data_IF_688275096235
#
_entry.id   IF_688275096235
#
_cell.length_a   1.000
_cell.length_b   1.000
_cell.length_c   1.000
_cell.angle_alpha   90.00
_cell.angle_beta   90.00
_cell.angle_gamma   90.00
#
_symmetry.space_group_name_H-M   'P 1'
#
loop_
_entity.id
_entity.type
_entity.pdbx_description
1 polymer ?
#
# COMPACT_ATOMS: atom_id res chain seq x y z
N UNK A 1 -9.39 4.83 7.71
CA UNK A 1 -10.88 3.98 7.70
C UNK A 1 -11.92 4.87 8.48
N UNK A 2 -11.79 5.89 9.59
CA UNK A 2 -12.76 6.64 10.19
C UNK A 2 -13.42 7.65 9.21
N UNK A 3 -12.95 8.27 8.10
CA UNK A 3 -13.64 9.10 7.09
C UNK A 3 -14.66 8.36 6.73
N UNK A 4 -14.47 6.95 5.92
CA UNK A 4 -15.72 6.12 5.33
C UNK A 4 -16.79 6.22 6.33
N UNK A 5 -16.54 5.91 7.67
CA UNK A 5 -17.76 6.26 8.55
C UNK A 5 -18.25 7.03 8.68
N UNK A 6 -17.26 8.23 9.00
CA UNK A 6 -17.93 9.81 9.02
C UNK A 6 -18.61 10.09 8.13
N UNK A 7 -18.42 9.65 6.87
CA UNK A 7 -19.23 9.98 5.55
C UNK A 7 -20.04 8.82 5.06
N UNK A 8 -21.06 8.23 5.88
CA UNK A 8 -22.19 7.15 5.71
C UNK A 8 -21.88 6.32 4.76
N UNK A 9 -21.18 6.00 4.58
CA UNK A 9 -20.74 4.87 3.04
C UNK A 9 -21.16 3.27 3.74
N UNK A 10 -21.65 2.93 2.27
CA UNK A 10 -22.59 1.76 2.73
C UNK A 10 -22.25 1.51 1.24
N UNK A 11 -22.48 -0.81 1.35
CA UNK A 11 -22.31 -1.26 0.29
C UNK A 11 -20.88 -1.09 -0.82
N UNK A 12 -19.68 -0.99 0.26
CA UNK A 12 -18.64 -0.94 -0.86
C UNK A 12 -17.52 -1.68 -0.71
N UNK A 13 -16.14 -1.80 -1.00
CA UNK A 13 -15.40 -2.59 -1.08
C UNK A 13 -14.06 -1.27 -0.94
N UNK A 14 -13.13 -2.04 0.44
CA UNK A 14 -11.84 -1.26 0.83
C UNK A 14 -11.20 -2.02 -0.15
N UNK A 15 -10.28 -1.61 -0.60
CA UNK A 15 -8.63 -1.62 -1.46
C UNK A 15 -8.20 -0.80 -0.55
N UNK A 16 -7.16 -2.21 -0.13
CA UNK A 16 -6.09 -1.53 0.73
C UNK A 16 -4.74 -2.32 0.56
N UNK A 17 -3.76 -1.67 0.89
CA UNK A 17 -2.37 -2.06 0.74
C UNK A 17 -2.06 -2.27 2.02
N UNK A 18 -2.77 -1.85 3.28
CA UNK A 18 -2.40 -1.97 4.93
C UNK A 18 -3.38 -2.60 5.61
N UNK A 19 -3.65 -3.14 6.36
CA UNK A 19 -5.21 -3.34 7.22
C UNK A 19 -4.94 -2.33 8.50
N UNK A 20 -3.47 -2.32 9.34
CA UNK A 20 -3.91 -1.38 10.06
C UNK A 20 -3.26 -0.01 10.54
N UNK A 21 -4.37 0.24 10.83
CA UNK A 21 -3.84 2.25 11.07
C UNK A 21 -2.30 2.24 11.45
N UNK A 22 -2.02 3.32 11.16
CA UNK A 22 -0.40 4.08 11.28
C UNK A 22 -0.76 5.65 12.00
N UNK A 23 -0.17 5.73 13.09
CA UNK A 23 -0.16 6.79 14.30
C UNK A 23 1.26 7.35 14.67
N UNK A 24 2.03 7.65 14.61
CA UNK A 24 3.35 8.18 15.00
C UNK A 24 3.08 8.31 16.28
N UNK A 25 2.30 9.25 16.73
CA UNK A 25 2.09 9.54 18.54
C UNK A 25 2.03 8.63 19.25
N UNK A 26 1.55 7.06 18.83
CA UNK A 26 1.03 5.80 19.47
C UNK A 26 2.39 5.04 19.44
N UNK A 27 1.74 4.27 20.81
CA UNK A 27 3.29 3.30 20.92
C UNK A 27 2.29 1.94 21.14
N UNK A 28 2.22 0.90 20.29
CA UNK A 28 2.97 0.93 19.12
C UNK A 28 2.42 1.87 18.03
N UNK A 29 3.04 2.18 16.56
CA UNK A 29 2.43 3.42 15.94
C UNK A 29 1.87 2.59 14.89
N UNK A 30 1.58 1.57 14.84
CA UNK A 30 0.61 0.55 14.10
C UNK A 30 -0.24 -0.28 14.99
N UNK A 31 -1.23 -0.34 14.72
CA UNK A 31 -2.80 -0.64 15.39
C UNK A 31 -3.68 -0.93 14.30
N UNK A 32 -4.81 -2.11 14.96
CA UNK A 32 -5.53 -2.34 14.32
C UNK A 32 -6.82 -1.49 14.46
N UNK A 33 -8.07 -2.02 13.86
CA UNK A 33 -8.94 -0.99 13.73
C UNK A 33 -10.17 -1.62 15.00
N UNK A 34 -10.65 -1.07 15.96
CA UNK A 34 -11.19 -1.23 17.14
C UNK A 34 -12.37 -2.24 16.51
N UNK A 35 -13.00 -2.66 17.79
CA UNK A 35 -14.26 -3.79 17.03
C UNK A 35 -15.38 -2.86 16.60
N UNK A 36 -15.45 -1.95 17.30
CA UNK A 36 -17.09 -0.78 17.29
C UNK A 36 -17.14 -0.89 15.76
N UNK A 37 -15.51 0.12 15.07
CA UNK A 37 -15.32 0.29 13.82
C UNK A 37 -15.41 -1.10 12.80
N UNK A 38 -15.34 -2.65 13.49
CA UNK A 38 -15.42 -3.75 11.91
C UNK A 38 -16.98 -3.90 12.15
N UNK A 39 -17.77 -3.58 13.32
CA UNK A 39 -19.00 -4.02 13.85
C UNK A 39 -20.08 -2.63 12.53
N UNK A 40 -19.92 -1.18 12.54
CA UNK A 40 -20.00 -0.85 11.66
C UNK A 40 -19.66 -1.04 10.16
N UNK A 41 -18.47 -1.25 9.72
CA UNK A 41 -18.57 -1.88 8.51
C UNK A 41 -19.04 -3.11 7.65
N UNK A 42 -19.37 -3.63 9.18
CA UNK A 42 -20.41 -5.24 8.79
C UNK A 42 -21.79 -4.79 8.69
N UNK A 43 -22.31 -3.86 9.50
CA UNK A 43 -23.65 -3.42 9.56
C UNK A 43 -23.90 -2.82 7.73
N UNK A 44 -22.90 -1.84 8.10
CA UNK A 44 -22.79 -1.29 6.42
C UNK A 44 -22.45 -1.87 5.51
N UNK A 45 -22.42 -3.35 5.39
CA UNK A 45 -22.06 -3.69 4.31
C UNK A 45 -21.01 -3.13 3.05
N UNK A 46 -20.06 -3.39 4.13
CA UNK A 46 -18.48 -2.90 3.92
C UNK A 46 -17.19 -4.11 3.95
N UNK A 47 -16.77 -4.20 2.77
CA UNK A 47 -15.29 -5.35 2.78
C UNK A 47 -14.64 -4.67 2.73
N UNK A 48 -13.54 -5.62 3.35
CA UNK A 48 -12.17 -5.01 2.72
C UNK A 48 -11.39 -5.97 2.21
N UNK A 49 -10.52 -5.42 1.01
CA UNK A 49 -9.61 -6.37 0.00
C UNK A 49 -8.52 -5.95 0.89
N UNK A 50 -7.40 -6.38 1.04
CA UNK A 50 -6.07 -6.32 1.55
C UNK A 50 -5.23 -7.00 0.32
N UNK A 51 -3.98 -6.28 -0.19
CA UNK A 51 -3.54 -6.57 -1.04
C UNK A 51 -2.18 -6.09 -0.92
N UNK A 52 -1.14 -6.90 -0.14
CA UNK A 52 -0.04 -6.28 0.85
C UNK A 52 1.26 -6.77 0.09
N UNK A 53 1.75 -7.95 0.22
CA UNK A 53 3.25 -8.82 0.07
C UNK A 53 2.94 -8.94 -1.30
N UNK A 54 1.92 -9.69 -2.38
CA UNK A 54 1.69 -9.67 -3.39
C UNK A 54 1.83 -8.46 -4.17
N UNK A 55 1.10 -7.49 -3.77
CA UNK A 55 1.26 -6.05 -4.98
C UNK A 55 2.72 -5.22 -4.61
N UNK A 56 3.40 -5.80 -3.60
CA UNK A 56 5.27 -5.55 -3.69
C UNK A 56 5.52 -6.17 -4.56
N UNK A 57 5.12 -7.45 -4.60
CA UNK A 57 6.04 -8.43 -5.69
C UNK A 57 6.39 -7.97 -6.86
N UNK A 58 7.66 -8.20 -7.40
CA UNK A 58 7.98 -7.75 -8.75
C UNK A 58 7.29 -8.03 -10.16
N UNK A 59 6.52 -7.12 -10.09
CA UNK A 59 5.82 -7.59 -11.11
C UNK A 59 4.80 -6.03 -11.99
N UNK A 60 4.69 -6.29 -13.15
CA UNK A 60 4.13 -4.73 -13.72
C UNK A 60 3.63 -3.63 -13.34
N UNK A 61 2.56 -4.17 -11.96
CA UNK A 61 1.93 -3.81 -11.16
C UNK A 61 2.26 -3.51 -9.81
N UNK A 62 3.60 -3.73 -9.52
CA UNK A 62 4.08 -3.61 -8.21
C UNK A 62 4.34 -1.83 -7.60
N UNK A 63 4.49 -1.58 -6.53
CA UNK A 63 4.12 -0.66 -6.17
C UNK A 63 5.57 0.26 -6.59
N UNK A 64 6.98 -0.91 -6.07
CA UNK A 64 8.31 -0.37 -6.85
C UNK A 64 8.50 0.23 -8.12
N UNK A 65 7.92 -1.18 -8.88
CA UNK A 65 7.68 -0.81 -10.33
C UNK A 65 7.38 0.01 -11.33
N UNK A 66 5.93 0.81 -10.56
CA UNK A 66 5.35 1.67 -10.66
C UNK A 66 5.77 3.14 -10.48
N UNK A 67 6.44 3.07 -9.29
CA UNK A 67 7.52 4.27 -9.06
C UNK A 67 8.54 4.46 -10.23
N UNK A 68 9.48 3.43 -9.77
CA UNK A 68 10.67 3.78 -11.32
C UNK A 68 9.94 3.97 -12.50
N UNK A 69 8.84 3.56 -13.21
CA UNK A 69 7.99 4.04 -14.31
C UNK A 69 8.16 4.89 -14.43
N UNK A 70 7.51 5.51 -13.31
CA UNK A 70 7.22 7.11 -13.06
C UNK A 70 8.44 8.21 -13.27
N UNK A 71 9.73 7.77 -12.44
CA UNK A 71 10.66 8.30 -12.23
C UNK A 71 11.74 8.32 -13.26
N UNK A 72 11.24 7.53 -14.81
CA UNK A 72 12.58 7.22 -15.20
C UNK A 72 13.41 6.43 -15.64
N UNK A 73 13.13 5.52 -14.65
CA UNK A 73 14.12 4.67 -13.74
C UNK A 73 14.03 3.63 -15.24
N UNK A 74 15.06 3.24 -15.56
CA UNK A 74 15.02 1.62 -16.51
C UNK A 74 15.70 0.42 -15.44
N UNK A 75 14.20 -0.12 -15.03
CA UNK A 75 14.43 -1.32 -14.50
C UNK A 75 15.67 -2.36 -14.99
N UNK A 76 16.45 -3.17 -14.54
CA UNK A 76 17.28 -3.84 -14.17
C UNK A 76 16.80 -4.98 -13.84
N UNK A 77 16.92 -5.46 -12.55
CA UNK A 77 16.04 -6.70 -12.11
C UNK A 77 15.51 -6.25 -10.54
N UNK A 78 14.85 -7.16 -9.86
CA UNK A 78 14.27 -6.95 -8.35
C UNK A 78 15.21 -6.91 -7.22
N UNK A 79 15.19 -5.70 -6.18
CA UNK A 79 16.16 -5.99 -5.14
C UNK A 79 15.88 -6.58 -3.95
N UNK A 80 15.36 -7.44 -3.78
CA UNK A 80 15.49 -8.39 -2.85
C UNK A 80 14.28 -9.41 -2.45
N UNK A 81 15.01 -10.97 -2.30
CA UNK A 81 13.51 -11.34 -1.74
C UNK A 81 13.34 -11.39 -0.08
N UNK A 82 12.02 -10.85 0.07
CA UNK A 82 11.35 -10.90 1.35
C UNK A 82 10.34 -11.29 1.24
N UNK A 83 9.83 -12.27 2.66
CA UNK A 83 8.35 -12.91 2.51
C UNK A 83 8.03 -13.75 1.56
N UNK A 84 8.72 -14.11 0.91
CA UNK A 84 8.71 -15.07 -0.19
C UNK A 84 8.32 -14.11 -1.73
N UNK A 85 8.19 -13.23 -1.50
CA UNK A 85 8.44 -12.19 -2.70
C UNK A 85 9.46 -11.41 -3.21
N UNK A 86 9.61 -11.08 -4.23
CA UNK A 86 10.82 -9.94 -4.75
C UNK A 86 10.56 -8.65 -4.99
N UNK A 87 10.99 -8.16 -3.61
CA UNK A 87 10.61 -6.55 -3.52
C UNK A 87 11.39 -5.34 -3.88
N UNK A 88 11.18 -4.66 -4.32
CA UNK A 88 11.87 -3.32 -4.66
C UNK A 88 12.29 -3.59 -5.97
N UNK A 89 13.26 -2.72 -7.11
CA UNK A 89 13.82 -2.95 -7.86
C UNK A 89 15.20 -1.54 -8.00
N UNK A 90 16.11 -2.42 -8.94
CA UNK A 90 17.43 -2.05 -9.13
C UNK A 90 17.19 -1.37 -10.47
N UNK A 91 17.77 -0.42 -11.00
CA UNK A 91 17.99 0.32 -12.25
C UNK A 91 18.57 1.33 -12.33
N UNK A 92 18.79 2.14 -12.94
CA UNK A 92 19.50 3.58 -13.90
C UNK A 92 18.53 4.32 -14.19
N UNK A 93 19.18 5.30 -13.87
CA UNK A 93 18.28 6.87 -13.95
C UNK A 93 19.37 7.70 -14.91
N UNK A 94 18.61 8.94 -15.92
CA UNK A 94 19.19 9.49 -16.76
C UNK A 94 19.84 10.75 -15.65
N UNK A 95 20.84 11.24 -15.55
CA UNK A 95 21.51 11.77 -14.69
C UNK A 95 21.01 13.76 -14.51
N UNK A 96 20.88 14.03 -16.24
CA UNK A 96 19.91 14.67 -16.08
C UNK A 96 18.75 14.77 -15.75
N UNK A 97 17.83 13.66 -14.71
CA UNK A 97 16.47 13.65 -14.73
C UNK A 97 16.56 13.85 -13.09
N UNK A 98 17.67 13.82 -12.06
CA UNK A 98 18.07 13.67 -10.91
C UNK A 98 17.92 15.53 -11.14
N UNK A 99 18.07 16.22 -11.73
CA UNK A 99 18.35 17.82 -11.45
C UNK A 99 17.01 18.75 -10.93
N UNK A 100 15.39 17.40 -10.87
CA UNK A 100 14.56 17.98 -11.03
C UNK A 100 13.67 17.23 -9.48
N UNK A 101 14.47 16.60 -8.80
CA UNK A 101 13.81 15.89 -7.94
C UNK A 101 13.77 16.58 -6.10
#
# INVERSE_FOLDING_TARGET
MTQIINDDVENAMLFVHYLSNWDITKKPPFYLMDKEQLEIFKQRNISIFCYHVPLDNFSDYSTSVALAKNLGIKIIESFALSRGAKNGVIGTIDIDLIEEF
#
